data_IF_697816820778
#
_entry.id   IF_697816820778
#
_cell.length_a   1.000
_cell.length_b   1.000
_cell.length_c   1.000
_cell.angle_alpha   90.00
_cell.angle_beta   90.00
_cell.angle_gamma   90.00
#
_symmetry.space_group_name_H-M   'P 1'
#
loop_
_entity.id
_entity.type
_entity.pdbx_description
1 polymer ?
#
# COMPACT_ATOMS: atom_id res chain seq x y z
N UNK A 1 -74.74 -39.17 10.25
CA UNK A 1 -73.68 -39.38 9.48
C UNK A 1 -72.85 -38.44 8.94
N UNK A 2 -73.36 -37.19 8.20
CA UNK A 2 -73.04 -36.54 7.65
C UNK A 2 -71.69 -34.98 8.32
N UNK A 3 -72.13 -35.12 9.75
CA UNK A 3 -71.67 -34.18 10.00
C UNK A 3 -70.05 -34.58 10.84
N UNK A 4 -69.71 -35.96 10.85
CA UNK A 4 -68.10 -36.21 11.01
C UNK A 4 -67.42 -36.26 9.87
N UNK A 5 -67.81 -36.57 8.82
CA UNK A 5 -67.28 -36.29 7.44
C UNK A 5 -66.83 -34.53 7.01
N UNK A 6 -67.46 -33.94 7.85
CA UNK A 6 -67.33 -32.80 7.05
C UNK A 6 -66.11 -31.63 8.21
N UNK A 7 -66.02 -32.45 9.33
CA UNK A 7 -65.19 -31.73 10.39
C UNK A 7 -63.74 -32.76 10.21
N UNK A 8 -63.62 -33.54 9.73
CA UNK A 8 -62.35 -34.59 9.03
C UNK A 8 -61.52 -33.83 8.32
N UNK A 9 -62.87 -33.57 7.36
CA UNK A 9 -62.27 -32.32 6.25
C UNK A 9 -61.28 -31.36 6.35
N UNK A 10 -62.14 -30.25 7.44
CA UNK A 10 -61.19 -28.79 7.51
C UNK A 10 -60.27 -28.88 8.59
N UNK A 11 -60.12 -30.30 9.13
CA UNK A 11 -58.59 -31.10 9.83
C UNK A 11 -57.93 -31.13 9.20
N UNK A 12 -57.99 -32.07 8.16
CA UNK A 12 -57.12 -32.08 6.93
C UNK A 12 -56.49 -31.08 5.83
N UNK A 13 -57.62 -30.53 5.46
CA UNK A 13 -56.75 -29.00 4.86
C UNK A 13 -56.34 -27.38 5.74
N UNK A 14 -56.34 -27.54 7.27
CA UNK A 14 -55.64 -26.60 8.67
C UNK A 14 -54.39 -27.23 8.16
N UNK A 15 -54.18 -28.89 8.77
CA UNK A 15 -52.87 -29.39 8.71
C UNK A 15 -52.26 -29.08 7.05
N UNK A 16 -52.58 -29.53 5.74
CA UNK A 16 -51.66 -28.89 4.48
C UNK A 16 -51.64 -27.95 4.41
N UNK A 17 -52.78 -26.19 4.97
CA UNK A 17 -52.17 -25.31 5.44
C UNK A 17 -50.72 -24.96 6.03
N UNK A 18 -50.65 -25.23 7.11
CA UNK A 18 -50.01 -24.99 8.21
C UNK A 18 -48.78 -25.66 7.63
N UNK A 19 -48.52 -26.98 6.88
CA UNK A 19 -47.45 -27.08 6.58
C UNK A 19 -46.63 -26.27 4.93
N UNK A 20 -47.26 -25.94 4.57
CA UNK A 20 -47.05 -24.93 3.12
C UNK A 20 -46.25 -23.52 3.64
N UNK A 21 -46.52 -23.49 5.12
CA UNK A 21 -45.94 -21.85 5.70
C UNK A 21 -44.31 -22.51 6.44
N UNK A 22 -44.67 -23.71 6.66
CA UNK A 22 -43.12 -24.27 6.98
C UNK A 22 -41.87 -24.61 6.04
N UNK A 23 -42.19 -24.35 4.60
CA UNK A 23 -41.04 -24.49 3.98
C UNK A 23 -40.48 -23.22 3.04
N UNK A 24 -40.81 -22.41 3.41
CA UNK A 24 -40.48 -21.06 3.30
C UNK A 24 -39.20 -20.04 3.56
N UNK A 25 -38.91 -20.99 4.74
CA UNK A 25 -37.87 -20.40 5.52
C UNK A 25 -36.38 -21.06 4.62
N UNK A 26 -36.31 -20.41 3.07
CA UNK A 26 -35.09 -20.99 2.67
C UNK A 26 -33.75 -20.78 3.55
N UNK A 27 -32.99 -21.55 4.00
CA UNK A 27 -31.78 -21.30 4.74
C UNK A 27 -31.02 -20.31 3.97
N UNK A 28 -31.09 -19.04 4.22
CA UNK A 28 -29.95 -18.26 3.22
C UNK A 28 -28.57 -18.68 3.73
N UNK A 29 -28.39 -19.39 2.26
CA UNK A 29 -26.61 -20.44 2.25
C UNK A 29 -25.94 -18.84 1.85
N UNK A 30 -24.99 -18.80 3.38
CA UNK A 30 -23.73 -18.39 3.17
C UNK A 30 -22.81 -18.11 1.87
N UNK A 31 -22.66 -16.76 1.43
CA UNK A 31 -22.33 -16.68 0.36
C UNK A 31 -20.77 -17.45 0.27
N UNK A 32 -20.00 -17.32 -0.36
CA UNK A 32 -18.96 -17.98 -0.23
C UNK A 32 -18.64 -16.63 -1.54
N UNK A 33 -17.76 -15.28 -1.39
CA UNK A 33 -17.09 -14.22 -1.66
C UNK A 33 -15.49 -14.48 -1.46
N UNK A 34 -14.88 -14.03 -3.12
CA UNK A 34 -13.20 -13.89 -3.36
C UNK A 34 -12.98 -12.69 -3.65
N UNK A 35 -12.29 -11.89 -3.32
CA UNK A 35 -11.97 -10.61 -3.48
C UNK A 35 -10.05 -10.87 -4.18
N UNK A 36 -9.41 -9.96 -5.25
CA UNK A 36 -8.21 -10.15 -5.09
C UNK A 36 -7.87 -9.03 -5.06
N UNK A 37 -7.01 -8.86 -4.03
CA UNK A 37 -6.29 -7.23 -3.40
C UNK A 37 -4.90 -7.51 -4.18
N UNK A 38 -4.75 -6.78 -4.95
CA UNK A 38 -3.36 -6.04 -5.67
C UNK A 38 -2.52 -5.00 -4.90
N UNK A 39 -1.90 -4.83 -4.38
CA UNK A 39 -1.02 -4.20 -3.35
C UNK A 39 0.82 -4.60 -3.91
N UNK A 40 1.39 -3.48 -3.31
CA UNK A 40 2.40 -3.10 -3.34
C UNK A 40 3.38 -3.89 -1.84
N UNK A 41 4.65 -4.34 -2.02
CA UNK A 41 5.33 -4.83 -1.40
C UNK A 41 5.26 -4.36 0.00
N UNK A 42 5.49 -3.10 0.57
CA UNK A 42 5.42 -3.19 1.89
C UNK A 42 4.17 -3.25 2.70
N UNK A 43 3.37 -3.64 2.18
CA UNK A 43 1.81 -3.79 2.83
C UNK A 43 1.64 -5.37 3.57
N UNK A 44 2.22 -6.04 2.83
CA UNK A 44 1.92 -7.79 2.81
C UNK A 44 1.79 -7.92 4.28
N UNK A 45 2.19 -7.27 5.28
CA UNK A 45 2.13 -7.87 7.04
C UNK A 45 0.36 -6.86 7.13
N UNK A 46 0.29 -5.76 6.72
CA UNK A 46 -1.03 -5.13 7.01
C UNK A 46 -1.71 -5.66 6.29
N UNK A 47 -2.15 -5.96 5.28
CA UNK A 47 -3.32 -7.16 4.76
C UNK A 47 -3.82 -8.44 4.90
N UNK A 48 -2.58 -8.69 5.45
CA UNK A 48 -2.71 -9.92 6.07
C UNK A 48 -3.74 -9.95 7.54
N UNK A 49 -3.24 -8.72 8.23
CA UNK A 49 -4.24 -8.69 9.59
C UNK A 49 -5.71 -7.85 8.99
N UNK A 50 -5.65 -6.77 7.99
CA UNK A 50 -6.70 -6.15 7.73
C UNK A 50 -7.65 -7.23 7.21
N UNK A 51 -7.13 -8.37 6.37
CA UNK A 51 -8.23 -9.25 5.34
C UNK A 51 -8.22 -10.09 7.02
N UNK A 52 -7.46 -10.43 7.77
CA UNK A 52 -8.74 -11.77 9.08
C UNK A 52 -9.38 -10.80 9.35
N UNK A 53 -9.16 -9.49 10.16
CA UNK A 53 -10.07 -8.67 10.83
C UNK A 53 -11.28 -8.55 9.52
N UNK A 54 -11.37 -7.75 8.75
CA UNK A 54 -12.45 -7.68 7.46
C UNK A 54 -13.55 -8.54 7.53
N UNK A 55 -12.87 -10.03 7.39
CA UNK A 55 -13.66 -11.19 7.44
C UNK A 55 -14.39 -11.41 8.04
N UNK A 56 -13.83 -11.27 9.75
CA UNK A 56 -14.72 -12.10 10.57
C UNK A 56 -15.55 -10.63 10.55
N UNK A 57 -15.66 -9.48 10.71
CA UNK A 57 -16.61 -8.52 10.86
C UNK A 57 -17.40 -8.59 9.85
N UNK A 58 -16.89 -9.25 8.51
CA UNK A 58 -18.24 -8.93 7.86
C UNK A 58 -19.05 -10.34 7.62
N UNK A 59 -18.53 -11.21 8.06
CA UNK A 59 -19.27 -12.42 8.64
C UNK A 59 -19.76 -12.55 9.98
N UNK A 60 -19.61 -11.50 10.33
CA UNK A 60 -20.88 -11.79 11.53
C UNK A 60 -22.12 -10.59 11.75
N UNK A 61 -21.71 -9.24 10.75
CA UNK A 61 -22.35 -8.34 9.70
C UNK A 61 -23.79 -9.16 9.05
N UNK A 62 -22.95 -9.94 7.80
CA UNK A 62 -24.08 -10.51 6.89
C UNK A 62 -24.11 -12.33 6.87
N UNK A 63 -23.66 -12.86 7.78
CA UNK A 63 -23.10 -14.02 7.46
C UNK A 63 -22.58 -15.04 6.13
N UNK A 64 -22.11 -13.94 5.43
CA UNK A 64 -21.07 -14.68 4.36
C UNK A 64 -19.74 -14.72 4.70
N UNK A 65 -19.18 -15.74 4.48
CA UNK A 65 -17.68 -16.06 4.04
C UNK A 65 -17.04 -15.17 3.17
N UNK A 66 -16.03 -14.16 3.14
CA UNK A 66 -14.64 -14.02 2.56
C UNK A 66 -13.47 -14.27 2.30
N UNK A 67 -13.15 -14.45 1.14
CA UNK A 67 -11.43 -14.93 1.19
C UNK A 67 -11.02 -13.60 0.18
N UNK A 68 -10.31 -12.89 0.88
CA UNK A 68 -9.39 -11.97 0.16
C UNK A 68 -8.01 -12.38 -0.10
N UNK A 69 -7.85 -12.75 -1.48
CA UNK A 69 -6.43 -12.92 -2.19
C UNK A 69 -5.72 -11.91 -2.27
N UNK A 70 -4.10 -11.94 -2.36
CA UNK A 70 -3.66 -10.78 -2.17
C UNK A 70 -1.99 -11.66 -3.42
N UNK A 71 -2.17 -10.13 -4.33
CA UNK A 71 -1.03 -10.46 -5.16
C UNK A 71 0.05 -9.00 -4.46
N UNK A 72 1.08 -8.99 -4.22
CA UNK A 72 2.20 -8.45 -3.97
C UNK A 72 3.30 -8.01 -5.01
N UNK A 73 4.13 -7.04 -5.28
CA UNK A 73 5.49 -6.73 -5.74
C UNK A 73 5.75 -5.21 -6.00
N UNK A 74 6.64 -4.79 -6.57
CA UNK A 74 6.78 -3.43 -7.13
C UNK A 74 5.62 -2.75 -7.10
N UNK A 75 4.84 -1.59 -6.88
CA UNK A 75 3.68 -1.10 -7.24
C UNK A 75 3.30 -0.83 -9.18
N UNK A 76 4.37 -0.25 -9.43
CA UNK A 76 4.70 0.35 -11.06
C UNK A 76 4.67 -1.51 -12.05
N UNK A 77 5.13 -2.49 -11.21
CA UNK A 77 4.71 -4.04 -11.85
C UNK A 77 3.31 -4.60 -11.55
N UNK A 78 2.91 -4.27 -10.45
CA UNK A 78 1.31 -4.16 -10.19
C UNK A 78 0.38 -3.58 -10.92
N UNK A 79 0.56 -2.08 -11.15
CA UNK A 79 -0.34 -2.14 -12.12
C UNK A 79 -0.14 -2.46 -12.94
N UNK A 80 0.85 -2.76 -13.69
CA UNK A 80 0.89 -3.22 -14.86
C UNK A 80 0.29 -4.68 -15.44
N UNK A 81 0.47 -5.00 -14.15
CA UNK A 81 -0.20 -7.00 -14.52
C UNK A 81 -1.59 -6.68 -14.52
N UNK A 82 -2.24 -5.59 -13.68
CA UNK A 82 -3.90 -5.40 -13.92
C UNK A 82 -4.05 -4.52 -15.20
N UNK A 83 -3.12 -3.79 -15.83
CA UNK A 83 -3.61 -3.72 -17.59
C UNK A 83 -3.27 -4.75 -17.83
N UNK A 84 -2.32 -5.47 -18.03
CA UNK A 84 -2.24 -6.69 -18.88
C UNK A 84 -3.31 -7.58 -18.36
N UNK A 85 -4.22 -7.89 -17.73
CA UNK A 85 -5.38 -8.71 -17.95
C UNK A 85 -5.51 -9.02 -16.20
N UNK A 86 -4.83 -8.83 -15.04
CA UNK A 86 -4.91 -9.18 -13.76
C UNK A 86 -5.64 -9.05 -13.09
N UNK A 87 -7.24 -9.43 -13.45
CA UNK A 87 -8.38 -9.43 -12.57
C UNK A 87 -8.57 -8.87 -11.02
N UNK A 88 -7.88 -7.61 -10.48
CA UNK A 88 -8.02 -6.91 -9.36
C UNK A 88 -9.19 -6.60 -9.01
N UNK A 89 -9.93 -7.03 -7.54
CA UNK A 89 -11.19 -6.42 -7.23
C UNK A 89 -10.81 -5.17 -6.88
N UNK A 90 -9.67 -4.98 -6.07
CA UNK A 90 -9.39 -3.70 -5.39
C UNK A 90 -7.62 -3.77 -5.52
N UNK A 91 -7.30 -2.51 -5.89
CA UNK A 91 -6.11 -2.18 -6.20
C UNK A 91 -5.24 -0.92 -4.54
N UNK A 92 -4.17 -1.57 -4.13
CA UNK A 92 -3.92 -1.04 -2.47
C UNK A 92 -2.56 -0.65 -3.39
N UNK A 93 -1.88 0.53 -3.98
CA UNK A 93 -0.93 0.47 -4.66
C UNK A 93 0.21 1.93 -3.98
N UNK A 94 1.39 1.54 -3.90
CA UNK A 94 2.49 2.94 -3.40
C UNK A 94 2.39 4.34 -3.96
N UNK A 95 1.72 4.73 -4.68
CA UNK A 95 1.55 5.95 -5.32
C UNK A 95 -0.07 6.12 -6.59
N UNK A 96 -0.50 6.97 -5.89
CA UNK A 96 -1.94 7.61 -7.37
C UNK A 96 -1.23 7.67 -8.40
N UNK A 97 -0.34 7.70 -9.36
CA UNK A 97 0.47 7.54 -10.67
C UNK A 97 0.37 6.37 -11.15
N UNK A 98 0.40 5.27 -10.49
CA UNK A 98 0.59 3.81 -10.93
C UNK A 98 -1.64 3.54 -10.98
N UNK A 99 -2.08 3.84 -10.32
CA UNK A 99 -3.61 3.80 -10.43
C UNK A 99 -4.17 4.71 -11.86
N UNK A 100 -3.47 5.85 -11.89
CA UNK A 100 -3.99 6.66 -13.04
C UNK A 100 -3.54 5.99 -14.42
N UNK A 101 -2.22 5.38 -14.27
CA UNK A 101 -2.35 4.53 -15.74
C UNK A 101 -3.13 3.50 -16.00
N UNK A 102 -4.01 2.66 -14.67
CA UNK A 102 -4.69 1.35 -14.67
C UNK A 102 -6.04 2.16 -15.41
N UNK A 103 -5.93 3.76 -14.88
CA UNK A 103 -7.57 4.40 -15.74
C UNK A 103 -7.03 4.66 -17.52
N UNK A 104 -5.52 5.46 -17.44
CA UNK A 104 -5.52 5.64 -18.71
C UNK A 104 -5.32 4.70 -19.72
N UNK A 105 -4.64 3.46 -19.38
CA UNK A 105 -4.07 1.75 -20.40
C UNK A 105 -5.22 1.43 -20.47
N UNK A 106 -6.08 1.27 -19.21
CA UNK A 106 -7.09 -0.25 -19.39
C UNK A 106 -8.63 -0.02 -19.01
N UNK A 107 -8.92 1.39 -19.03
CA UNK A 107 -9.98 1.98 -18.60
C UNK A 107 -11.15 1.47 -17.56
N UNK A 108 -10.08 1.03 -16.74
CA UNK A 108 -11.26 -0.23 -15.44
C UNK A 108 -11.55 0.62 -14.23
N UNK A 109 -11.59 1.45 -14.06
CA UNK A 109 -12.24 2.03 -12.88
C UNK A 109 -12.05 3.87 -13.75
N UNK A 110 -12.95 4.89 -13.16
CA UNK A 110 -13.35 6.01 -13.77
C UNK A 110 -12.07 7.01 -13.06
N UNK A 111 -12.17 8.05 -14.06
CA UNK A 111 -10.46 8.75 -13.64
C UNK A 111 -10.97 9.51 -11.82
N UNK A 112 -11.87 10.01 -11.72
CA UNK A 112 -12.04 10.54 -10.04
C UNK A 112 -12.38 9.92 -9.08
N UNK A 113 -11.92 8.57 -9.45
CA UNK A 113 -11.25 7.33 -8.49
C UNK A 113 -10.99 8.05 -6.78
N UNK A 114 -10.07 8.94 -7.02
CA UNK A 114 -9.50 9.83 -5.63
C UNK A 114 -10.35 10.18 -4.86
N UNK A 115 -11.56 10.87 -5.64
CA UNK A 115 -12.35 11.36 -4.48
C UNK A 115 -13.12 10.34 -3.81
N UNK A 116 -13.34 9.21 -3.88
CA UNK A 116 -14.18 8.62 -3.65
C UNK A 116 -14.34 7.75 -2.26
N UNK A 117 -13.37 8.31 -1.06
CA UNK A 117 -12.25 8.14 -0.12
C UNK A 117 -12.09 9.31 0.51
N UNK A 118 -12.17 9.31 1.84
CA UNK A 118 -11.64 10.33 2.58
C UNK A 118 -9.86 10.67 2.37
N UNK A 119 -9.16 11.53 2.36
CA UNK A 119 -8.03 12.28 2.37
C UNK A 119 -7.44 11.59 0.65
N UNK A 120 -7.74 11.70 -0.45
CA UNK A 120 -7.43 11.42 -1.73
C UNK A 120 -7.40 9.92 -1.75
N UNK A 121 -7.98 9.09 -1.05
CA UNK A 121 -7.76 7.77 -1.05
C UNK A 121 -7.05 6.95 -0.37
N UNK A 122 -6.04 7.92 0.51
CA UNK A 122 -4.95 7.19 1.01
C UNK A 122 -5.95 7.07 2.49
N UNK A 123 -5.53 5.88 2.96
CA UNK A 123 -6.04 5.67 3.97
C UNK A 123 -5.01 5.67 5.45
N UNK A 124 -3.58 6.22 4.95
CA UNK A 124 -2.65 5.85 6.01
C UNK A 124 -1.35 6.68 4.87
N UNK A 125 -0.65 7.10 5.89
CA UNK A 125 0.81 7.13 5.51
C UNK A 125 2.13 6.66 5.72
N UNK A 126 3.14 7.47 5.13
CA UNK A 126 4.55 6.76 5.94
C UNK A 126 5.00 7.88 5.61
N UNK A 127 6.34 7.73 5.63
CA UNK A 127 7.88 8.58 5.42
C UNK A 127 9.05 7.69 4.74
N UNK A 128 10.14 8.19 3.98
CA UNK A 128 11.28 7.46 4.20
C UNK A 128 12.18 7.82 5.40
N UNK A 129 13.09 6.52 5.40
CA UNK A 129 14.01 6.66 6.75
C UNK A 129 15.43 5.70 6.22
N UNK A 130 16.44 5.83 6.92
CA UNK A 130 17.34 5.22 6.74
C UNK A 130 17.68 4.08 7.60
N UNK A 131 17.77 2.92 7.07
CA UNK A 131 18.31 1.89 8.42
C UNK A 131 19.22 1.45 8.44
N UNK A 132 20.00 1.70 9.47
CA UNK A 132 21.71 1.48 8.96
C UNK A 132 21.81 0.00 9.79
N UNK A 133 23.29 -0.74 9.76
CA UNK A 133 23.38 -1.71 10.72
C UNK A 133 23.86 -0.95 12.38
N UNK A 134 23.54 -1.86 12.86
CA UNK A 134 23.71 -1.41 14.40
C UNK A 134 24.88 -0.86 15.04
N UNK A 135 24.78 0.06 16.02
CA UNK A 135 26.16 1.65 16.15
C UNK A 135 26.20 1.97 15.05
N UNK A 136 25.99 2.04 14.00
CA UNK A 136 26.30 2.87 13.03
C UNK A 136 27.38 3.11 12.12
N UNK A 137 28.20 1.87 12.24
CA UNK A 137 29.41 2.24 12.02
C UNK A 137 30.37 2.62 11.03
N UNK A 138 29.48 3.38 9.56
CA UNK A 138 29.27 4.33 8.68
C UNK A 138 28.96 5.64 8.99
N UNK A 139 28.64 6.03 10.41
CA UNK A 139 28.33 7.48 10.72
C UNK A 139 27.01 8.13 10.21
N UNK A 140 26.26 7.47 9.45
CA UNK A 140 25.36 7.85 8.69
C UNK A 140 24.42 8.62 9.51
N UNK A 141 23.58 9.61 9.18
CA UNK A 141 22.95 10.81 9.88
C UNK A 141 21.68 11.45 8.83
N UNK A 142 22.33 11.79 7.96
CA UNK A 142 21.02 12.47 6.35
C UNK A 142 21.65 11.77 5.43
N UNK A 143 21.02 12.53 4.72
CA UNK A 143 20.93 12.25 2.65
C UNK A 143 22.60 12.76 2.55
N UNK A 144 23.10 13.61 3.20
CA UNK A 144 24.74 14.01 2.70
C UNK A 144 25.80 12.70 2.57
N UNK A 145 25.26 11.81 4.18
CA UNK A 145 26.29 10.73 4.04
C UNK A 145 26.22 9.37 2.84
N UNK A 146 25.19 9.60 2.41
CA UNK A 146 25.16 8.57 1.33
C UNK A 146 25.85 8.79 0.23
N UNK A 147 26.08 10.33 -0.11
CA UNK A 147 27.10 10.13 -1.17
C UNK A 147 28.19 10.22 -0.91
N UNK A 148 28.85 9.63 0.10
CA UNK A 148 30.21 9.96 0.46
C UNK A 148 31.21 8.68 0.12
N UNK A 149 32.20 8.56 -0.28
CA UNK A 149 33.35 7.57 -0.46
C UNK A 149 32.94 6.31 0.43
N UNK A 150 32.82 5.52 -0.47
CA UNK A 150 33.36 4.25 0.43
C UNK A 150 31.53 4.16 1.32
N UNK A 151 30.69 4.37 1.25
CA UNK A 151 29.10 4.22 1.03
C UNK A 151 28.29 3.38 0.34
N UNK A 152 27.91 2.02 0.58
CA UNK A 152 27.26 1.17 -0.04
C UNK A 152 25.73 1.39 0.16
N UNK A 153 24.99 1.70 -0.69
CA UNK A 153 23.68 2.14 -0.43
C UNK A 153 22.19 1.11 -1.30
N UNK A 154 21.13 0.71 -0.57
CA UNK A 154 20.21 -0.04 -1.26
C UNK A 154 19.20 0.22 -1.21
N UNK A 155 18.60 0.14 -2.44
CA UNK A 155 17.18 0.95 -2.52
C UNK A 155 16.74 0.29 -3.54
N UNK A 156 15.13 0.18 -4.12
CA UNK A 156 14.68 -0.44 -5.44
C UNK A 156 15.39 0.04 -6.69
N UNK A 157 14.54 -0.29 -7.57
CA UNK A 157 14.48 0.51 -8.98
C UNK A 157 13.28 1.45 -9.19
N UNK A 158 13.40 2.98 -9.19
CA UNK A 158 12.18 3.35 -9.58
C UNK A 158 11.32 3.25 -10.57
N UNK A 159 11.82 2.23 -11.65
CA UNK A 159 11.29 1.87 -12.91
C UNK A 159 10.34 0.66 -13.04
N UNK A 160 10.06 0.35 -11.67
CA UNK A 160 9.56 -1.30 -11.11
C UNK A 160 8.70 -0.58 -9.42
N UNK A 161 9.58 0.03 -8.99
CA UNK A 161 9.08 -0.32 -7.34
C UNK A 161 8.31 1.63 -7.45
N UNK A 162 7.50 1.62 -7.10
CA UNK A 162 7.03 3.01 -6.76
C UNK A 162 7.36 3.33 -5.22
N UNK A 163 7.92 2.28 -4.22
CA UNK A 163 8.47 2.66 -2.54
C UNK A 163 10.10 3.46 -3.28
N UNK A 164 10.49 2.85 -4.55
CA UNK A 164 11.90 3.29 -4.89
C UNK A 164 11.79 4.65 -5.89
N UNK A 165 10.43 5.17 -6.12
CA UNK A 165 9.93 6.88 -6.76
C UNK A 165 10.12 7.67 -5.01
N UNK A 166 9.43 7.70 -4.19
CA UNK A 166 9.68 8.18 -3.28
C UNK A 166 10.69 8.09 -2.43
N UNK A 167 11.28 7.25 -2.47
CA UNK A 167 12.69 7.18 -1.98
C UNK A 167 13.89 8.34 -3.25
N UNK A 168 13.91 8.30 -4.11
CA UNK A 168 14.44 9.27 -5.43
C UNK A 168 13.54 10.37 -5.18
N UNK A 169 12.39 10.62 -5.04
CA UNK A 169 11.99 12.27 -4.51
C UNK A 169 12.27 12.50 -3.08
N UNK A 170 12.23 11.93 -2.03
CA UNK A 170 13.04 12.08 -1.01
C UNK A 170 14.28 12.80 -0.82
N UNK A 171 15.31 12.21 -1.50
CA UNK A 171 16.89 12.37 -1.71
C UNK A 171 16.86 13.97 -2.48
N UNK A 172 15.92 13.70 -3.75
CA UNK A 172 16.17 15.00 -4.61
C UNK A 172 15.25 16.34 -3.67
N UNK A 173 14.19 16.29 -3.38
CA UNK A 173 14.01 17.42 -2.48
C UNK A 173 14.71 17.51 -1.28
N UNK A 174 15.24 16.90 -0.52
CA UNK A 174 16.45 17.33 0.06
C UNK A 174 17.39 18.36 -0.37
N UNK A 175 18.30 17.39 -1.76
CA UNK A 175 18.92 18.42 -2.27
C UNK A 175 18.46 19.94 -2.97
N UNK A 176 17.42 19.59 -3.40
CA UNK A 176 16.81 20.62 -3.99
C UNK A 176 16.72 22.15 -2.92
N UNK A 177 16.43 21.68 -1.73
CA UNK A 177 16.00 22.67 -0.82
C UNK A 177 17.57 22.74 -0.23
N UNK A 178 18.18 22.33 0.09
CA UNK A 178 19.50 22.58 0.10
C UNK A 178 20.43 23.34 -0.41
N UNK A 179 19.97 23.41 -2.22
CA UNK A 179 20.80 23.71 -2.74
C UNK A 179 20.33 25.38 -3.10
N UNK A 180 18.64 25.76 -2.65
CA UNK A 180 18.39 27.11 -2.75
C UNK A 180 17.09 26.79 -4.39
N UNK A 181 17.01 25.77 -4.38
CA UNK A 181 16.06 25.45 -6.07
C UNK A 181 16.42 24.76 -6.63
N UNK A 182 18.49 24.68 -6.74
CA UNK A 182 18.79 24.47 -7.63
C UNK A 182 18.85 22.89 -8.23
N UNK A 183 18.19 22.61 -9.18
CA UNK A 183 17.45 21.27 -10.45
C UNK A 183 19.25 20.67 -10.43
N UNK A 184 20.09 21.37 -10.83
CA UNK A 184 21.20 20.61 -11.47
C UNK A 184 21.91 19.93 -10.30
N UNK A 185 22.08 20.80 -9.29
CA UNK A 185 22.86 20.45 -8.74
C UNK A 185 21.93 19.24 -7.80
N UNK A 186 20.22 19.38 -7.53
CA UNK A 186 19.62 18.20 -7.20
C UNK A 186 19.92 16.88 -8.10
N UNK A 187 20.00 17.25 -9.19
CA UNK A 187 20.33 16.13 -10.38
C UNK A 187 21.80 15.36 -9.91
N UNK A 188 22.82 16.44 -9.91
CA UNK A 188 24.12 15.96 -9.49
C UNK A 188 24.32 15.30 -7.97
N UNK A 189 23.55 15.54 -7.01
CA UNK A 189 23.37 15.09 -5.73
C UNK A 189 22.79 13.50 -5.77
N UNK A 190 21.91 13.35 -6.68
CA UNK A 190 21.59 11.86 -6.73
C UNK A 190 21.57 10.91 -7.95
N UNK A 191 22.31 11.70 -8.37
CA UNK A 191 23.31 11.12 -9.55
C UNK A 191 25.08 10.58 -8.86
N UNK A 192 25.47 11.32 -8.00
CA UNK A 192 25.83 10.62 -7.06
C UNK A 192 25.82 9.59 -5.84
N UNK A 193 24.46 9.68 -5.42
CA UNK A 193 23.86 8.79 -4.01
C UNK A 193 23.93 7.45 -5.19
N UNK A 194 23.31 7.22 -6.64
CA UNK A 194 22.80 6.39 -7.24
C UNK A 194 24.51 5.69 -7.55
N UNK A 195 25.54 6.35 -7.94
CA UNK A 195 26.50 5.98 -8.05
C UNK A 195 27.33 4.77 -6.83
N UNK A 196 26.79 5.12 -5.55
CA UNK A 196 27.05 4.31 -4.50
C UNK A 196 25.60 3.30 -4.40
N UNK A 197 25.01 2.81 -5.36
CA UNK A 197 23.86 1.67 -5.37
C UNK A 197 24.46 0.32 -6.30
N UNK A 198 24.86 -0.53 -5.52
CA UNK A 198 25.57 -1.67 -6.37
C UNK A 198 24.53 -2.73 -6.84
N UNK A 199 23.08 -2.51 -6.36
CA UNK A 199 22.00 -3.70 -6.45
C UNK A 199 20.40 -2.54 -6.91
N UNK A 200 20.16 -2.87 -8.01
CA UNK A 200 18.74 -2.49 -7.40
C UNK A 200 17.78 -3.15 -7.88
N UNK A 201 17.42 -3.37 -6.50
CA UNK A 201 15.89 -4.60 -6.99
C UNK A 201 14.74 -3.90 -6.92
N UNK A 202 14.05 -5.01 -7.65
CA UNK A 202 12.56 -4.97 -8.29
C UNK A 202 11.28 -4.60 -7.93
N UNK A 203 11.89 -4.57 -6.12
CA UNK A 203 10.77 -3.30 -5.33
C UNK A 203 11.67 -3.41 -3.94
N UNK A 204 10.46 -3.20 -2.72
CA UNK A 204 11.03 -2.78 -1.60
C UNK A 204 11.36 -4.07 -0.47
N UNK A 205 10.90 -5.21 -1.08
CA UNK A 205 11.00 -6.38 0.19
C UNK A 205 12.35 -7.14 -0.59
N UNK A 206 12.65 -7.26 -2.07
CA UNK A 206 14.19 -7.55 -2.38
C UNK A 206 14.76 -6.73 -1.93
N UNK A 207 15.09 -5.73 -1.40
CA UNK A 207 16.04 -4.72 -1.31
C UNK A 207 16.23 -4.66 0.50
N UNK A 208 14.86 -5.33 0.92
CA UNK A 208 15.26 -5.58 1.95
C UNK A 208 16.19 -7.18 2.60
N UNK A 209 15.61 -8.32 1.72
CA UNK A 209 16.37 -9.44 1.59
C UNK A 209 17.41 -8.54 1.04
N UNK A 210 18.12 -8.50 0.64
CA UNK A 210 19.16 -7.56 0.20
C UNK A 210 20.46 -6.93 1.00
N UNK A 211 19.29 -6.13 2.15
CA UNK A 211 20.65 -5.70 3.03
C UNK A 211 20.48 -6.32 3.79
N UNK A 212 19.47 -6.96 4.42
CA UNK A 212 19.12 -7.64 5.89
C UNK A 212 19.64 -8.95 6.04
N UNK A 213 19.34 -9.80 4.57
CA UNK A 213 19.59 -11.26 4.76
C UNK A 213 20.56 -11.24 4.45
N UNK A 214 20.82 -10.93 2.99
CA UNK A 214 22.44 -11.05 2.34
C UNK A 214 23.50 -10.25 3.09
N UNK A 215 23.12 -9.51 3.66
CA UNK A 215 23.73 -8.19 4.53
C UNK A 215 24.93 -7.39 2.95
N UNK A 216 24.37 -7.03 2.30
CA UNK A 216 24.76 -6.34 1.24
C UNK A 216 24.16 -5.24 1.60
N UNK A 217 25.30 -3.86 1.31
CA UNK A 217 24.97 -2.37 1.98
C UNK A 217 25.18 -1.63 3.16
N UNK A 218 25.48 -0.82 3.50
CA UNK A 218 25.61 0.14 4.55
C UNK A 218 24.44 0.51 5.17
N UNK A 219 23.71 1.24 3.64
CA UNK A 219 22.27 2.15 4.34
C UNK A 219 21.26 1.21 3.32
N UNK A 220 20.08 0.91 3.81
CA UNK A 220 18.88 1.03 3.42
C UNK A 220 18.12 1.97 3.25
N UNK A 221 17.85 2.98 1.63
CA UNK A 221 16.65 4.08 1.95
C UNK A 221 15.31 3.05 1.96
N UNK A 222 14.69 2.91 3.15
CA UNK A 222 13.48 2.03 3.09
C UNK A 222 12.51 2.62 3.59
N UNK A 223 11.26 2.87 3.40
CA UNK A 223 9.59 3.00 4.02
C UNK A 223 9.96 2.70 5.23
N UNK A 224 9.67 4.13 6.38
CA UNK A 224 9.35 3.64 7.86
C UNK A 224 8.90 2.59 8.86
N UNK A 225 7.83 2.09 8.24
CA UNK A 225 7.11 0.65 8.45
C UNK A 225 8.17 -0.65 7.64
N UNK A 226 8.68 -0.53 6.72
CA UNK A 226 9.51 -1.77 6.41
C UNK A 226 10.71 -1.38 7.34
N UNK A 227 10.80 -0.70 7.62
CA UNK A 227 12.42 -0.32 8.51
C UNK A 227 11.66 -0.52 9.67
N UNK A 228 10.58 -0.57 10.34
CA UNK A 228 10.69 -0.93 11.91
C UNK A 228 10.29 -2.16 11.92
N UNK A 229 8.92 -2.89 10.48
CA UNK A 229 9.08 -4.43 10.57
C UNK A 229 10.31 -4.97 10.56
N UNK A 230 11.30 -4.73 9.86
CA UNK A 230 12.62 -5.26 10.02
C UNK A 230 13.29 -5.39 11.38
N UNK A 231 13.01 -4.42 12.28
CA UNK A 231 13.42 -4.26 13.06
C UNK A 231 12.94 -5.33 14.57
N UNK A 232 11.28 -5.42 14.22
CA UNK A 232 10.41 -6.25 15.12
C UNK A 232 11.41 -7.82 14.65
N UNK A 233 11.32 -8.31 13.11
CA UNK A 233 11.38 -9.60 12.62
C UNK A 233 12.81 -10.16 13.05
N UNK A 234 13.71 -9.13 12.92
CA UNK A 234 15.13 -9.57 12.77
C UNK A 234 15.97 -8.95 13.73
N UNK A 235 15.53 -8.13 14.79
CA UNK A 235 15.90 -7.50 16.16
C UNK A 235 16.63 -6.35 16.12
N UNK A 236 16.06 -5.56 17.04
CA UNK A 236 16.48 -4.22 17.37
C UNK A 236 18.46 -4.17 17.63
N UNK A 237 19.26 -5.57 17.84
CA UNK A 237 20.47 -5.74 18.47
C UNK A 237 21.48 -5.48 16.73
N UNK A 238 20.43 -5.45 15.84
CA UNK A 238 20.91 -5.79 14.53
C UNK A 238 21.00 -4.29 13.27
N UNK A 239 19.90 -4.08 13.98
CA UNK A 239 19.58 -2.51 12.87
C UNK A 239 19.28 -1.33 13.98
N UNK A 240 19.57 -0.05 13.27
CA UNK A 240 18.73 1.16 13.48
C UNK A 240 18.12 1.88 12.35
N UNK A 241 17.31 2.47 12.91
CA UNK A 241 16.48 3.44 12.37
C UNK A 241 16.60 4.84 12.15
N UNK A 242 17.41 5.05 11.35
CA UNK A 242 17.72 7.17 11.47
C UNK A 242 16.65 7.87 10.29
N UNK A 243 16.52 8.84 10.76
CA UNK A 243 15.29 9.66 10.36
C UNK A 243 16.45 10.92 9.89
N UNK A 244 16.18 11.18 8.55
CA UNK A 244 16.73 12.38 8.19
C UNK A 244 16.59 13.52 8.39
N UNK A 245 17.13 14.48 8.24
CA UNK A 245 16.78 15.97 8.33
C UNK A 245 15.68 16.38 7.97
N UNK A 246 14.80 15.79 6.86
CA UNK A 246 13.77 16.29 5.88
C UNK A 246 13.73 14.87 5.17
N UNK A 247 12.07 14.35 5.42
CA UNK A 247 11.85 13.39 4.27
C UNK A 247 10.79 13.82 3.37
N UNK A 248 10.06 12.57 3.05
CA UNK A 248 8.86 13.30 1.69
C UNK A 248 7.38 12.61 2.80
N UNK A 249 6.25 13.06 2.78
CA UNK A 249 5.59 12.38 3.33
C UNK A 249 4.77 11.33 1.96
N UNK A 250 4.73 10.12 2.02
CA UNK A 250 4.37 9.16 1.40
C UNK A 250 2.90 8.83 1.14
N UNK A 251 1.80 9.03 0.52
CA UNK A 251 0.68 9.11 0.68
C UNK A 251 0.31 7.38 -0.74
N UNK A 252 0.30 6.88 0.01
CA UNK A 252 -0.45 5.34 -0.80
C UNK A 252 -1.82 5.08 -0.94
N UNK A 253 -2.38 5.06 -2.22
CA UNK A 253 -4.01 5.36 -2.19
C UNK A 253 -4.80 3.70 -2.64
N UNK A 254 -6.06 3.82 -2.59
CA UNK A 254 -6.86 2.52 -2.35
C UNK A 254 -7.65 3.00 -3.57
N UNK A 255 -8.19 2.10 -4.55
CA UNK A 255 -9.59 1.92 -5.20
C UNK A 255 -10.01 0.61 -5.34
N UNK A 256 -11.08 0.61 -5.81
CA UNK A 256 -12.00 -0.13 -5.92
C UNK A 256 -11.89 -0.08 -7.74
N UNK A 257 -11.53 -1.78 -8.38
CA UNK A 257 -11.72 -2.06 -9.81
C UNK A 257 -13.03 -1.89 -10.43
N UNK A 258 -13.99 -1.04 -10.64
CA UNK A 258 -15.27 -1.09 -10.70
C UNK A 258 -15.61 -2.20 -12.43
N UNK A 259 -14.71 -2.32 -13.12
CA UNK A 259 -15.73 -3.28 -14.26
C UNK A 259 -15.00 -4.52 -13.82
N UNK A 260 -14.16 -4.91 -12.88
CA UNK A 260 -13.93 -5.79 -12.94
C UNK A 260 -14.77 -6.37 -11.34
N UNK A 261 -15.12 -5.37 -10.76
CA UNK A 261 -16.03 -5.56 -9.67
C UNK A 261 -17.28 -5.90 -10.38
N UNK A 262 -18.02 -4.92 -11.22
CA UNK A 262 -19.18 -5.79 -12.03
C UNK A 262 -19.12 -7.14 -12.95
N UNK A 263 -17.87 -7.59 -13.42
CA UNK A 263 -17.51 -8.76 -13.90
C UNK A 263 -18.34 -10.10 -12.25
N UNK A 264 -17.51 -9.50 -11.44
CA UNK A 264 -17.51 -10.34 -10.33
C UNK A 264 -18.21 -10.41 -9.60
N UNK A 265 -18.88 -9.23 -9.50
CA UNK A 265 -20.32 -8.77 -8.65
C UNK A 265 -20.09 -8.90 -7.11
N UNK A 266 -18.48 -8.09 -7.57
CA UNK A 266 -18.29 -7.72 -5.49
C UNK A 266 -18.09 -6.03 -5.20
N UNK A 267 -18.96 -5.28 -6.20
CA UNK A 267 -18.92 -3.95 -5.75
C UNK A 267 -19.07 -3.57 -4.37
N UNK A 268 -20.30 -4.16 -3.91
CA UNK A 268 -20.51 -3.80 -2.53
C UNK A 268 -19.21 -3.88 -1.64
N UNK A 269 -18.78 -5.33 -1.44
CA UNK A 269 -17.58 -5.81 -0.50
C UNK A 269 -16.91 -4.96 -0.88
N UNK A 270 -16.01 -5.00 -2.34
CA UNK A 270 -14.88 -4.07 -2.48
C UNK A 270 -14.86 -2.48 -1.96
N UNK A 271 -16.12 -2.00 -2.13
CA UNK A 271 -16.03 -0.50 -1.46
C UNK A 271 -16.07 -0.86 0.46
N UNK A 272 -16.64 -1.99 0.86
CA UNK A 272 -16.89 -1.90 2.28
C UNK A 272 -15.28 -2.39 2.75
N UNK A 273 -14.55 -3.20 1.50
CA UNK A 273 -13.48 -3.51 2.27
C UNK A 273 -12.22 -2.45 2.38
N UNK A 274 -12.34 -1.88 1.59
CA UNK A 274 -11.39 -0.03 1.59
C UNK A 274 -12.11 0.74 2.47
N UNK A 275 -13.49 0.76 2.58
CA UNK A 275 -13.91 1.62 3.77
C UNK A 275 -13.33 1.04 5.04
N UNK A 276 -13.35 0.13 5.04
CA UNK A 276 -12.97 -0.86 6.93
C UNK A 276 -11.57 0.23 7.14
N UNK A 277 -11.02 0.32 5.75
CA UNK A 277 -9.16 1.39 6.43
C UNK A 277 -9.39 2.13 7.01
N UNK A 278 -10.85 2.72 6.98
CA UNK A 278 -10.91 4.06 7.38
C UNK A 278 -11.82 4.50 8.95
N UNK A 279 -12.23 3.33 9.43
CA UNK A 279 -12.66 2.61 10.55
C UNK A 279 -11.73 2.83 11.72
N UNK A 280 -12.15 3.11 13.02
CA UNK A 280 -11.33 3.34 14.39
C UNK A 280 -9.89 1.53 14.28
N UNK A 281 -10.99 0.74 13.96
CA UNK A 281 -10.20 -0.84 14.08
C UNK A 281 -9.29 -0.78 12.69
N UNK A 282 -9.60 -0.60 11.70
CA UNK A 282 -8.74 -0.43 10.44
C UNK A 282 -7.50 0.28 10.57
N UNK A 283 -7.70 1.42 11.32
CA UNK A 283 -6.43 2.74 11.85
C UNK A 283 -6.00 1.81 12.50
N UNK A 284 -6.52 1.40 13.54
CA UNK A 284 -6.02 0.80 14.61
C UNK A 284 -5.01 -0.55 14.42
N UNK A 285 -5.36 -1.07 13.37
CA UNK A 285 -4.28 -2.63 12.37
C UNK A 285 -3.36 -1.73 11.74
N UNK A 286 -3.43 -0.69 10.93
CA UNK A 286 -2.47 0.14 10.49
C UNK A 286 -1.15 0.47 11.05
N UNK A 287 -1.71 1.11 12.11
CA UNK A 287 -0.73 1.73 13.58
C UNK A 287 -0.19 0.56 13.90
N UNK A 288 -0.47 -0.79 14.13
CA UNK A 288 0.35 -1.71 14.31
C UNK A 288 1.05 -2.77 13.53
N UNK A 289 0.98 -1.68 12.46
CA UNK A 289 1.94 -2.45 11.26
C UNK A 289 2.70 -1.26 10.97
N UNK A 290 3.18 -0.20 11.42
CA UNK A 290 3.92 0.82 11.04
C UNK A 290 3.74 1.73 10.00
N UNK A 291 2.22 1.38 9.52
CA UNK A 291 1.78 2.91 9.11
C UNK A 291 1.19 3.90 9.64
N UNK A 292 1.46 5.46 9.13
CA UNK A 292 0.78 6.23 10.23
C UNK A 292 -0.61 6.45 9.70
N UNK A 293 -1.42 6.31 10.83
CA UNK A 293 -2.94 6.46 10.79
C UNK A 293 -3.32 7.86 10.59
N UNK A 294 -4.64 7.66 9.91
CA UNK A 294 -5.23 9.49 9.55
C UNK A 294 -6.16 9.45 10.47
N UNK A 295 -6.99 8.65 11.59
CA UNK A 295 -7.67 8.87 13.04
C UNK A 295 -6.91 9.53 13.64
N UNK A 296 -7.29 10.52 14.07
CA UNK A 296 -6.71 11.54 15.29
C UNK A 296 -6.21 10.70 16.47
N UNK A 297 -7.29 10.09 17.20
CA UNK A 297 -7.05 9.38 18.27
C UNK A 297 -6.13 8.31 18.49
N UNK A 298 -6.37 7.41 17.11
CA UNK A 298 -5.15 6.54 16.67
C UNK A 298 -3.82 7.02 16.79
N UNK A 299 -3.57 7.49 16.26
CA UNK A 299 -2.37 8.80 16.28
C UNK A 299 -1.98 9.39 17.01
N UNK A 300 -3.24 9.62 18.00
CA UNK A 300 -1.95 10.12 19.24
C UNK A 300 -1.98 9.05 20.77
N UNK A 301 -2.42 8.10 20.31
CA UNK A 301 -1.79 6.46 20.93
C UNK A 301 -0.62 5.82 20.84
N UNK A 302 -0.55 6.05 19.47
CA UNK A 302 0.97 5.70 18.81
C UNK A 302 1.89 6.79 18.51
N UNK A 303 1.59 7.93 19.00
CA UNK A 303 2.65 8.93 18.39
C UNK A 303 4.05 8.66 18.93
N UNK A 304 4.34 8.02 19.99
CA UNK A 304 5.55 7.74 20.55
C UNK A 304 6.06 6.52 19.22
N UNK A 305 5.61 5.88 18.68
CA UNK A 305 5.89 5.01 17.27
C UNK A 305 6.70 5.56 16.40
N UNK A 306 6.08 7.12 16.26
CA UNK A 306 6.08 8.13 14.89
C UNK A 306 6.69 9.38 15.10
N UNK A 307 8.53 9.65 15.20
CA UNK A 307 8.77 10.76 15.25
C UNK A 307 8.06 11.87 14.34
N UNK A 308 8.15 13.10 14.76
CA UNK A 308 7.73 14.06 13.49
C UNK A 308 9.11 14.88 13.50
N UNK A 309 8.96 15.10 11.70
CA UNK A 309 9.83 15.53 10.82
C UNK A 309 9.41 16.57 9.63
N UNK A 310 10.67 17.07 9.65
CA UNK A 310 9.77 17.92 8.14
C UNK A 310 9.78 16.97 7.07
N UNK A 311 8.75 17.33 6.60
CA UNK A 311 8.10 16.54 5.47
C UNK A 311 8.15 17.51 4.19
N UNK A 312 8.40 16.83 2.79
CA UNK A 312 8.49 17.69 1.63
C UNK A 312 6.53 16.45 1.05
N UNK A 313 6.14 17.52 0.43
CA UNK A 313 4.53 16.66 -0.21
C UNK A 313 5.14 16.45 -1.94
N UNK A 314 3.66 15.83 -2.20
CA UNK A 314 4.61 15.29 -3.60
C UNK A 314 3.51 16.75 -4.58
N UNK A 315 2.13 17.56 -4.20
CA UNK A 315 1.64 18.28 -4.53
C UNK A 315 2.86 19.82 -4.41
N UNK A 316 3.05 20.09 -3.72
CA UNK A 316 3.46 21.17 -3.31
C UNK A 316 5.00 21.27 -3.50
N UNK A 317 5.85 20.38 -3.51
CA UNK A 317 7.24 20.17 -3.78
C UNK A 317 7.62 19.69 -5.54
N UNK A 318 6.65 19.07 -5.83
CA UNK A 318 6.81 18.50 -7.33
C UNK A 318 5.59 18.45 -7.96
N UNK A 319 4.93 19.71 -7.85
CA UNK A 319 3.42 19.79 -8.78
C UNK A 319 2.39 18.60 -9.18
N UNK A 320 2.08 17.21 -8.17
CA UNK A 320 1.37 16.41 -8.18
C UNK A 320 1.80 15.14 -9.14
N UNK A 321 1.62 13.77 -8.50
CA UNK A 321 2.23 12.71 -9.54
C UNK A 321 1.79 12.58 -11.32
N UNK A 322 0.81 13.45 -11.94
CA UNK A 322 1.01 13.70 -13.31
C UNK A 322 2.07 14.76 -14.02
N UNK A 323 2.73 15.46 -13.13
CA UNK A 323 4.02 16.07 -13.24
C UNK A 323 5.17 15.55 -12.70
N UNK A 324 5.68 14.83 -11.40
CA UNK A 324 6.47 14.21 -11.45
C UNK A 324 7.12 13.07 -11.80
N UNK A 325 5.90 11.98 -12.19
CA UNK A 325 6.20 10.95 -13.11
C UNK A 325 6.23 11.01 -14.22
N UNK A 326 5.92 11.57 -15.47
CA UNK A 326 6.79 11.98 -16.84
C UNK A 326 8.15 12.62 -16.42
N UNK A 327 8.41 13.46 -15.51
CA UNK A 327 9.26 14.34 -15.72
C UNK A 327 10.62 13.14 -14.75
N UNK A 328 10.23 12.84 -13.92
CA UNK A 328 11.47 11.75 -12.85
C UNK A 328 11.57 10.25 -13.26
N UNK A 329 10.76 9.90 -13.91
CA UNK A 329 10.52 8.35 -13.78
C UNK A 329 10.00 7.79 -15.48
N UNK A 330 9.88 8.91 -16.54
CA UNK A 330 8.84 8.56 -17.61
C UNK A 330 10.12 7.95 -18.56
N UNK A 331 10.15 7.56 -19.80
CA UNK A 331 11.54 7.43 -20.37
C UNK A 331 12.20 8.79 -21.17
N UNK A 332 13.56 8.49 -20.93
CA UNK A 332 14.36 9.54 -21.07
C UNK A 332 14.54 10.95 -19.70
N UNK A 333 13.26 10.32 -18.81
CA UNK A 333 13.00 11.30 -17.73
C UNK A 333 13.95 11.64 -17.29
N UNK A 334 14.48 12.37 -16.02
CA UNK A 334 15.54 12.30 -14.93
C UNK A 334 16.34 10.81 -14.49
N UNK A 335 15.64 10.09 -14.32
CA UNK A 335 15.85 8.66 -13.20
C UNK A 335 16.94 8.04 -14.93
N UNK A 336 16.10 7.56 -16.32
CA UNK A 336 17.40 7.16 -16.87
C UNK A 336 18.69 7.87 -17.24
N UNK A 337 18.26 9.40 -16.94
CA UNK A 337 19.75 9.85 -17.34
C UNK A 337 20.94 10.51 -16.23
N UNK A 338 20.27 9.84 -15.07
CA UNK A 338 21.14 9.90 -13.90
C UNK A 338 21.76 8.88 -13.91
N UNK A 339 20.84 7.55 -13.73
CA UNK A 339 21.65 5.79 -13.62
C UNK A 339 21.17 5.42 -15.17
N UNK A 340 22.80 5.42 -15.50
CA UNK A 340 23.55 4.26 -16.79
C UNK A 340 23.84 2.98 -16.34
N UNK A 341 23.46 2.23 -16.51
CA UNK A 341 24.12 0.99 -15.68
C UNK A 341 25.36 0.53 -16.47
N UNK A 342 26.51 0.35 -16.01
CA UNK A 342 28.11 0.09 -16.85
C UNK A 342 28.57 1.03 -17.34
N UNK A 343 28.29 2.51 -16.91
CA UNK A 343 28.98 3.87 -16.94
C UNK A 343 29.85 4.08 -15.96
#
# INVERSE_FOLDING_TARGET
>A
MFGRKLKLAYALAAIMLAASVAFGAGAVRAAQITLLNVSYDPTRELYEAVNAQFARDWKAKTGDDVTINQSHGGSGKQARAVIDGLEADVVTLGLAGDIDAIVEKADLLPADWQTRLPDNSCPYTSTIVLLVRKGNPKKIHDWDDLVKPGISVVTPNPKTSGGARWNFLAAWGYALKKNGGDEAKAAAFVSALYKNVPVLDSGARGSTTTFVEREIGDVLIAWENDARLSLKQFGTDKFEVIYPSISILAEPPVAWVDKVDIRHGTAAISKAYLEFLYTPGGQEIIAQNFFRPRDKTVAAKYASQFPTLPLLTIDADFGGWKTAQPKFFGDGGVFDKIYQPGS
#
